data_IF_397843311601
#
_entry.id   IF_397843311601
#
_cell.length_a   1.000
_cell.length_b   1.000
_cell.length_c   1.000
_cell.angle_alpha   90.00
_cell.angle_beta   90.00
_cell.angle_gamma   90.00
#
_symmetry.space_group_name_H-M   'P 1'
#
loop_
_entity.id
_entity.type
_entity.pdbx_description
1 polymer ?
#
# COMPACT_ATOMS: atom_id res chain seq x y z
N UNK A 1 12.71 -26.95 -10.18
CA UNK A 1 11.64 -25.32 -10.24
C UNK A 1 12.25 -24.46 -9.27
N UNK A 2 12.92 -23.71 -9.25
CA UNK A 2 13.30 -22.72 -8.24
C UNK A 2 12.49 -21.49 -8.02
N UNK A 3 11.65 -21.31 -8.89
CA UNK A 3 10.84 -19.83 -8.39
C UNK A 3 9.90 -20.24 -6.82
N UNK A 4 9.50 -20.65 -6.50
CA UNK A 4 9.56 -20.34 -4.87
C UNK A 4 10.42 -20.41 -3.89
N UNK A 5 11.89 -21.10 -4.43
CA UNK A 5 12.53 -20.42 -3.30
C UNK A 5 13.45 -19.47 -3.42
N UNK A 6 13.89 -19.14 -4.89
CA UNK A 6 13.96 -17.72 -5.24
C UNK A 6 12.58 -16.27 -4.42
N UNK A 7 11.43 -16.84 -4.44
CA UNK A 7 10.53 -15.93 -4.05
C UNK A 7 10.86 -15.74 -2.71
N UNK A 8 10.69 -17.37 -1.59
CA UNK A 8 10.70 -17.06 -0.60
C UNK A 8 12.16 -15.81 0.53
N UNK A 9 13.53 -16.51 -0.83
CA UNK A 9 14.70 -15.86 -0.35
C UNK A 9 13.89 -14.28 -0.75
N UNK A 10 13.78 -13.61 -1.68
CA UNK A 10 13.31 -12.24 -1.94
C UNK A 10 12.38 -11.50 -1.19
N UNK A 11 11.48 -12.10 -0.79
CA UNK A 11 10.39 -11.45 0.20
C UNK A 11 9.62 -12.74 0.70
N UNK A 12 9.74 -12.91 2.11
CA UNK A 12 9.45 -14.29 3.10
C UNK A 12 8.37 -13.58 3.31
N UNK A 13 7.26 -14.75 2.89
CA UNK A 13 5.76 -14.51 3.07
C UNK A 13 5.10 -13.89 4.34
N UNK A 14 5.95 -14.19 5.57
CA UNK A 14 5.99 -13.62 6.85
C UNK A 14 5.78 -11.78 6.84
N UNK A 15 5.93 -11.22 5.59
CA UNK A 15 5.59 -10.06 5.60
C UNK A 15 4.06 -9.33 5.10
N UNK A 16 3.66 -10.41 3.84
CA UNK A 16 2.35 -10.90 3.46
C UNK A 16 1.35 -10.59 4.70
N UNK A 17 1.75 -11.95 5.58
CA UNK A 17 0.99 -11.98 6.71
C UNK A 17 1.12 -11.01 8.08
N UNK A 18 1.72 -10.40 8.09
CA UNK A 18 1.79 -9.19 9.21
C UNK A 18 0.82 -8.24 8.54
N UNK A 19 0.91 -7.63 7.14
CA UNK A 19 0.06 -7.05 6.52
C UNK A 19 -1.40 -7.00 6.57
N UNK A 20 -1.63 -8.97 6.25
CA UNK A 20 -3.02 -8.86 6.53
C UNK A 20 -3.36 -8.45 7.89
N UNK A 21 -2.58 -8.88 8.54
CA UNK A 21 -3.14 -8.98 10.07
C UNK A 21 -3.20 -7.18 10.51
N UNK A 22 -2.54 -6.75 9.81
CA UNK A 22 -2.53 -4.69 10.29
C UNK A 22 -3.95 -4.49 9.66
N UNK A 23 -4.33 -5.08 8.56
CA UNK A 23 -5.56 -4.94 7.08
C UNK A 23 -6.64 -5.22 8.15
N UNK A 24 -6.26 -6.49 9.34
CA UNK A 24 -7.97 -7.23 9.65
C UNK A 24 -7.97 -6.17 10.83
N UNK A 25 -6.83 -6.17 11.60
CA UNK A 25 -6.74 -5.41 13.25
C UNK A 25 -7.76 -3.78 12.62
N UNK A 26 -7.62 -2.95 11.58
CA UNK A 26 -7.90 -1.35 11.23
C UNK A 26 -8.76 -1.25 11.50
N UNK A 27 -9.08 -0.44 12.38
CA UNK A 27 -10.45 0.23 12.37
C UNK A 27 -11.56 0.77 10.96
N UNK A 28 -12.11 0.77 10.85
CA UNK A 28 -13.12 1.22 10.13
C UNK A 28 -13.06 2.91 9.69
N UNK A 29 -13.11 3.48 8.10
CA UNK A 29 -12.83 4.64 8.20
C UNK A 29 -11.11 5.36 8.29
N UNK A 30 -10.25 4.57 8.49
CA UNK A 30 -9.03 4.72 8.90
C UNK A 30 -8.30 4.86 7.38
N UNK A 31 -7.64 5.69 6.95
CA UNK A 31 -7.59 5.80 5.71
C UNK A 31 -8.49 6.65 4.44
N UNK A 32 -9.42 6.54 4.71
CA UNK A 32 -10.86 6.97 3.68
C UNK A 32 -10.47 8.43 3.53
N UNK A 33 -9.87 9.28 4.12
CA UNK A 33 -9.78 10.92 4.12
C UNK A 33 -8.83 10.74 2.72
N UNK A 34 -7.88 9.60 2.45
CA UNK A 34 -6.94 10.01 1.17
C UNK A 34 -8.15 10.50 0.03
N UNK A 35 -8.86 8.93 0.04
CA UNK A 35 -9.75 8.89 -1.29
C UNK A 35 -10.43 10.40 -2.00
N UNK A 36 -10.84 11.25 -1.02
CA UNK A 36 -11.25 12.54 -1.23
C UNK A 36 -10.19 13.33 -1.62
N UNK A 37 -9.10 13.16 -1.43
CA UNK A 37 -8.07 14.49 -1.78
C UNK A 37 -7.85 14.23 -3.27
N UNK A 38 -7.34 15.73 -4.01
CA UNK A 38 -7.82 15.90 -5.07
C UNK A 38 -6.23 15.03 -6.18
N UNK A 39 -5.36 15.15 -5.47
CA UNK A 39 -3.90 14.41 -5.57
C UNK A 39 -4.73 12.89 -5.49
N UNK A 40 -5.57 12.92 -5.11
CA UNK A 40 -5.72 11.26 -5.30
C UNK A 40 -6.84 10.61 -6.49
N UNK A 41 -7.73 11.69 -6.48
CA UNK A 41 -8.56 11.77 -7.71
C UNK A 41 -8.04 12.49 -8.88
N UNK A 42 -6.80 12.69 -9.24
CA UNK A 42 -6.03 13.25 -10.02
C UNK A 42 -5.57 12.17 -10.56
N UNK A 43 -4.70 11.18 -9.67
CA UNK A 43 -4.03 10.03 -10.22
C UNK A 43 -4.76 9.20 -10.48
N UNK A 44 -6.06 9.03 -9.74
CA UNK A 44 -6.92 7.65 -10.40
C UNK A 44 -7.51 8.27 -11.55
N UNK A 45 -7.74 9.29 -12.02
CA UNK A 45 -8.61 9.22 -13.62
C UNK A 45 -7.81 9.62 -14.43
N UNK A 46 -6.30 10.36 -14.14
CA UNK A 46 -5.51 10.68 -15.18
C UNK A 46 -5.23 9.14 -16.42
N UNK A 47 -5.74 9.42 -17.45
CA UNK A 47 -5.83 8.28 -18.41
C UNK A 47 -4.77 8.81 -19.52
N UNK A 48 -3.69 9.71 -19.45
CA UNK A 48 -3.41 10.22 -20.46
C UNK A 48 -1.97 9.51 -21.05
N UNK A 49 -1.69 8.34 -20.79
CA UNK A 49 -0.31 7.49 -20.95
C UNK A 49 0.60 7.65 -20.13
N UNK A 50 0.87 9.30 -19.19
CA UNK A 50 1.55 9.04 -17.73
C UNK A 50 0.82 7.88 -17.02
N UNK A 51 1.80 7.47 -16.13
CA UNK A 51 1.76 6.13 -15.45
C UNK A 51 2.13 7.15 -13.92
N UNK A 52 0.54 7.58 -13.12
CA UNK A 52 1.26 8.57 -12.14
C UNK A 52 1.16 7.83 -11.07
N UNK A 53 1.99 8.27 -10.30
CA UNK A 53 2.45 7.47 -8.74
C UNK A 53 2.05 8.52 -7.93
N UNK A 54 1.82 8.29 -6.93
CA UNK A 54 1.80 8.63 -5.36
C UNK A 54 2.47 8.05 -4.69
N UNK A 55 3.44 8.67 -3.55
CA UNK A 55 4.50 8.66 -2.90
C UNK A 55 3.74 9.27 -1.31
N UNK A 56 3.83 8.22 -0.53
CA UNK A 56 3.58 8.58 0.62
C UNK A 56 4.63 8.59 1.24
N UNK A 57 4.91 9.58 1.67
CA UNK A 57 6.35 10.04 2.52
C UNK A 57 5.79 10.51 3.57
N UNK A 58 6.44 9.87 5.05
CA UNK A 58 6.85 10.00 6.52
C UNK A 58 7.59 9.23 7.07
N UNK A 59 8.03 9.70 8.64
CA UNK A 59 9.21 8.92 9.40
C UNK A 59 8.37 7.45 9.37
N UNK A 60 9.44 6.32 9.98
CA UNK A 60 9.02 5.35 10.31
C UNK A 60 8.00 5.31 11.51
N UNK A 61 6.99 4.46 11.40
CA UNK A 61 5.87 4.20 12.60
C UNK A 61 4.96 5.45 12.59
N UNK A 62 4.65 6.59 11.80
CA UNK A 62 3.84 7.55 11.29
C UNK A 62 2.02 6.57 11.05
N UNK A 63 2.20 5.36 10.79
CA UNK A 63 1.27 4.98 10.67
C UNK A 63 1.13 4.73 8.73
N UNK A 64 2.07 4.80 7.69
CA UNK A 64 1.82 4.36 6.21
C UNK A 64 0.86 2.99 6.22
N UNK A 65 1.49 1.85 6.80
CA UNK A 65 0.97 0.74 6.45
C UNK A 65 -0.24 0.45 7.18
N UNK A 66 -0.74 1.38 7.47
CA UNK A 66 -2.24 1.34 8.08
C UNK A 66 -3.28 2.00 7.21
N UNK A 67 -2.61 2.75 5.84
CA UNK A 67 -3.05 3.01 4.97
C UNK A 67 -3.48 2.37 3.73
N UNK A 68 -4.96 2.12 2.73
CA UNK A 68 -5.43 1.22 2.09
C UNK A 68 -5.01 1.63 0.93
#
# INVERSE_FOLDING_TARGET
DDKPQILQWLSPLEHQKRHQQICDNRHDGVGEWIFGRDEYLKWRTEEDGSHPMIFCEGDPGVGKTHLR
#
